data_IF_791679036714
#
_entry.id   IF_791679036714
#
_cell.length_a   1.000
_cell.length_b   1.000
_cell.length_c   1.000
_cell.angle_alpha   90.00
_cell.angle_beta   90.00
_cell.angle_gamma   90.00
#
_symmetry.space_group_name_H-M   'P 1'
#
loop_
_entity.id
_entity.type
_entity.pdbx_description
1 polymer ?
#
# COMPACT_ATOMS: atom_id res chain seq x y z
N UNK A 1 -20.32 -18.19 8.01
CA UNK A 1 -19.10 -18.78 6.86
C UNK A 1 -19.03 -18.04 6.13
N UNK A 2 -17.84 -17.27 5.86
CA UNK A 2 -17.28 -16.39 5.03
C UNK A 2 -17.23 -16.71 3.93
N UNK A 3 -17.86 -16.24 2.90
CA UNK A 3 -17.69 -16.75 1.49
C UNK A 3 -16.76 -16.18 0.94
N UNK A 4 -15.69 -16.88 0.68
CA UNK A 4 -14.60 -16.30 -0.43
C UNK A 4 -14.71 -16.07 -1.98
N UNK A 5 -15.12 -14.75 -2.13
CA UNK A 5 -15.25 -13.56 -3.34
C UNK A 5 -13.94 -13.71 -4.11
N UNK A 6 -13.50 -14.70 -5.15
CA UNK A 6 -12.91 -15.01 -6.27
C UNK A 6 -13.73 -15.02 -7.07
N UNK A 7 -13.02 -13.82 -8.27
CA UNK A 7 -13.22 -14.56 -9.75
C UNK A 7 -13.32 -15.63 -10.21
N UNK A 8 -14.04 -16.08 -11.41
CA UNK A 8 -14.43 -17.40 -12.07
C UNK A 8 -13.01 -17.41 -13.18
N UNK A 9 -12.20 -18.47 -12.89
CA UNK A 9 -11.31 -18.86 -13.64
C UNK A 9 -11.96 -18.87 -15.58
N UNK A 10 -11.28 -18.31 -16.87
CA UNK A 10 -12.06 -18.22 -17.88
C UNK A 10 -10.53 -18.69 -19.07
N UNK A 11 -11.24 -19.59 -19.41
CA UNK A 11 -9.77 -20.13 -20.72
C UNK A 11 -10.13 -18.82 -21.81
N UNK A 12 -8.70 -19.04 -22.55
CA UNK A 12 -8.46 -18.21 -23.37
C UNK A 12 -8.72 -17.01 -23.80
N UNK A 13 -8.44 -16.16 -22.62
CA UNK A 13 -8.60 -14.77 -22.36
C UNK A 13 -7.24 -14.47 -23.34
N UNK A 14 -7.17 -12.83 -23.84
CA UNK A 14 -6.17 -12.14 -24.79
C UNK A 14 -5.33 -11.54 -23.72
N UNK A 15 -3.84 -11.83 -24.16
CA UNK A 15 -2.52 -11.75 -23.21
C UNK A 15 -2.58 -9.86 -23.22
N UNK A 16 -3.17 -9.31 -24.42
CA UNK A 16 -2.33 -7.97 -23.94
C UNK A 16 -3.26 -6.93 -23.39
N UNK A 17 -4.28 -7.40 -22.32
CA UNK A 17 -4.70 -6.38 -21.56
C UNK A 17 -3.24 -6.53 -20.31
N UNK A 18 -3.06 -7.67 -19.71
CA UNK A 18 -2.64 -7.71 -18.91
C UNK A 18 -1.09 -7.25 -19.10
N UNK A 19 -0.44 -7.69 -20.60
CA UNK A 19 0.72 -6.78 -20.23
C UNK A 19 0.81 -5.59 -20.94
N UNK A 20 -0.65 -4.70 -21.09
CA UNK A 20 -0.61 -3.49 -21.31
C UNK A 20 -0.72 -3.05 -19.66
N UNK A 21 -1.38 -3.48 -18.96
CA UNK A 21 -1.72 -3.28 -17.47
C UNK A 21 -0.25 -3.10 -16.71
N UNK A 22 0.99 -4.66 -16.69
CA UNK A 22 2.09 -4.15 -16.46
C UNK A 22 2.89 -3.18 -16.97
N UNK A 23 2.99 -2.77 -18.61
CA UNK A 23 3.37 -1.82 -19.08
C UNK A 23 3.17 -0.11 -18.19
N UNK A 24 1.80 -0.19 -17.79
CA UNK A 24 1.42 1.13 -17.18
C UNK A 24 2.22 1.25 -16.01
N UNK A 25 1.83 0.10 -14.90
CA UNK A 25 2.30 0.03 -13.71
C UNK A 25 3.88 0.16 -13.65
N UNK A 26 4.52 -0.37 -14.45
CA UNK A 26 6.38 -0.36 -14.73
C UNK A 26 6.15 1.34 -14.98
N UNK A 27 5.60 2.26 -16.26
CA UNK A 27 5.71 3.43 -16.83
C UNK A 27 5.56 4.57 -15.39
N UNK A 28 4.33 4.17 -14.65
CA UNK A 28 3.66 4.74 -13.98
C UNK A 28 4.76 4.91 -12.60
N UNK A 29 5.38 3.85 -12.21
CA UNK A 29 6.33 3.69 -11.10
C UNK A 29 7.88 4.85 -11.45
N UNK A 30 7.78 4.46 -12.65
CA UNK A 30 9.36 5.62 -13.08
C UNK A 30 8.79 6.55 -12.95
N UNK A 31 7.28 7.05 -13.56
CA UNK A 31 7.06 8.53 -14.13
C UNK A 31 7.23 9.09 -12.24
N UNK A 32 6.24 8.43 -11.72
CA UNK A 32 5.72 8.98 -10.08
C UNK A 32 7.60 9.08 -9.82
N UNK A 33 8.23 8.36 -9.50
CA UNK A 33 9.54 8.34 -8.79
C UNK A 33 10.69 9.11 -9.34
N UNK A 34 10.79 9.51 -10.17
CA UNK A 34 11.78 9.96 -11.27
C UNK A 34 11.59 10.82 -12.20
N UNK A 35 9.95 11.32 -12.49
CA UNK A 35 9.87 12.15 -13.18
C UNK A 35 8.79 13.42 -12.92
N UNK A 36 8.25 12.85 -12.24
CA UNK A 36 7.17 13.37 -11.56
C UNK A 36 7.18 15.09 -11.06
N UNK A 37 6.76 15.96 -11.10
CA UNK A 37 6.52 17.23 -9.79
C UNK A 37 6.18 16.37 -8.73
N UNK A 38 6.51 16.58 -7.30
CA UNK A 38 6.28 16.73 -6.48
C UNK A 38 4.54 17.00 -6.02
N UNK A 39 4.40 18.46 -6.45
CA UNK A 39 3.21 18.73 -6.19
C UNK A 39 1.62 18.45 -7.20
N UNK A 40 1.89 17.25 -7.70
CA UNK A 40 0.55 16.81 -9.08
C UNK A 40 0.84 15.41 -8.69
N UNK A 41 1.24 14.67 -7.60
CA UNK A 41 0.90 13.07 -7.21
C UNK A 41 -0.01 12.82 -7.05
N UNK A 42 -1.04 13.68 -6.76
CA UNK A 42 -2.58 13.48 -6.03
C UNK A 42 -3.11 12.82 -7.55
N UNK A 43 -2.90 14.01 -8.64
CA UNK A 43 -3.92 14.15 -9.74
C UNK A 43 -3.18 12.88 -10.96
N UNK A 44 -1.73 12.45 -10.58
CA UNK A 44 -1.46 10.92 -11.02
C UNK A 44 -1.84 10.00 -10.66
N UNK A 45 -2.07 9.85 -9.22
CA UNK A 45 -2.73 8.82 -8.68
C UNK A 45 -4.02 8.37 -8.91
N UNK A 46 -4.74 9.68 -9.07
CA UNK A 46 -6.21 9.45 -9.16
C UNK A 46 -6.55 9.23 -10.89
N UNK A 47 -5.98 9.84 -11.39
CA UNK A 47 -6.04 9.58 -13.04
C UNK A 47 -5.45 8.33 -13.29
N UNK A 48 -4.54 7.99 -12.90
CA UNK A 48 -3.75 6.50 -12.53
C UNK A 48 -4.98 5.29 -12.58
N UNK A 49 -5.66 5.68 -11.42
CA UNK A 49 -6.71 4.80 -10.58
C UNK A 49 -7.44 4.28 -12.00
N UNK A 50 -7.97 5.44 -12.67
CA UNK A 50 -9.25 5.53 -13.82
C UNK A 50 -8.19 4.34 -14.86
N UNK A 51 -7.44 5.26 -15.57
CA UNK A 51 -6.69 3.97 -16.18
C UNK A 51 -6.64 2.56 -15.91
N UNK A 52 -5.79 2.69 -15.24
CA UNK A 52 -5.83 0.73 -14.17
C UNK A 52 -7.36 0.23 -14.40
N UNK A 53 -8.11 0.97 -13.79
CA UNK A 53 -9.76 0.34 -13.50
C UNK A 53 -10.20 -0.04 -15.33
N UNK A 54 -9.65 0.93 -16.27
CA UNK A 54 -10.28 0.82 -17.86
C UNK A 54 -9.67 -0.58 -18.51
N UNK A 55 -8.44 -0.29 -18.26
CA UNK A 55 -7.58 -2.13 -18.51
C UNK A 55 -8.15 -2.89 -17.69
N UNK A 56 -8.48 -2.89 -16.30
CA UNK A 56 -9.62 -4.17 -15.64
C UNK A 56 -10.93 -4.49 -16.85
N UNK A 57 -11.52 -3.01 -16.91
CA UNK A 57 -12.47 -3.41 -17.47
C UNK A 57 -12.89 -3.99 -19.21
N UNK A 58 -11.75 -3.59 -19.78
CA UNK A 58 -11.12 -3.92 -21.08
C UNK A 58 -10.78 -5.84 -20.94
N UNK A 59 -10.27 -6.15 -19.97
CA UNK A 59 -9.92 -7.26 -19.86
C UNK A 59 -11.28 -8.36 -19.79
N UNK A 60 -12.20 -7.36 -19.75
CA UNK A 60 -13.95 -8.41 -19.33
C UNK A 60 -14.15 -8.30 -17.60
N UNK A 61 -13.40 -7.91 -16.84
CA UNK A 61 -13.58 -7.97 -15.09
C UNK A 61 -14.80 -7.27 -14.69
N UNK A 62 -15.88 -7.62 -14.49
CA UNK A 62 -16.92 -7.10 -13.70
C UNK A 62 -16.30 -6.19 -12.38
N UNK A 63 -17.08 -5.31 -12.13
CA UNK A 63 -16.92 -4.26 -10.52
C UNK A 63 -16.86 -5.43 -9.22
N UNK A 64 -17.00 -6.25 -9.46
CA UNK A 64 -17.47 -7.15 -8.27
C UNK A 64 -15.89 -8.37 -8.27
N UNK A 65 -15.61 -8.64 -9.86
CA UNK A 65 -14.13 -9.35 -9.68
C UNK A 65 -13.37 -8.48 -9.17
N UNK A 66 -13.27 -7.60 -9.64
CA UNK A 66 -12.28 -5.96 -9.02
C UNK A 66 -12.66 -6.19 -7.45
N UNK A 67 -13.76 -6.42 -7.05
CA UNK A 67 -14.14 -6.28 -5.33
C UNK A 67 -14.50 -4.23 -4.96
N UNK A 68 -15.06 -3.89 -5.91
CA UNK A 68 -15.79 -2.91 -6.28
C UNK A 68 -17.39 -3.05 -6.00
N UNK A 69 -17.96 -4.63 -5.77
CA UNK A 69 -19.18 -4.79 -5.71
C UNK A 69 -19.69 -4.12 -4.79
N UNK A 70 -21.01 -3.49 -5.53
CA UNK A 70 -22.20 -2.57 -4.28
C UNK A 70 -22.60 -3.60 -3.09
N UNK A 71 -22.84 -4.68 -3.26
CA UNK A 71 -22.77 -5.59 -2.14
C UNK A 71 -22.17 -5.80 -1.24
N UNK A 72 -20.54 -5.39 -1.36
CA UNK A 72 -19.19 -5.80 -0.56
C UNK A 72 -19.01 -4.45 -0.20
N UNK A 73 -19.65 -3.44 -0.39
CA UNK A 73 -18.88 -1.59 0.01
C UNK A 73 -19.35 -1.75 1.34
N UNK A 74 -20.38 -1.95 2.57
CA UNK A 74 -20.18 -2.27 3.61
C UNK A 74 -19.84 -2.94 4.30
N UNK A 75 -19.87 -4.08 3.56
CA UNK A 75 -18.74 -4.73 4.69
C UNK A 75 -17.44 -5.04 4.26
N UNK A 76 -16.60 -4.48 3.33
CA UNK A 76 -15.47 -3.85 3.34
C UNK A 76 -14.94 -2.78 4.21
N UNK A 77 -16.20 -1.83 4.05
CA UNK A 77 -15.60 -0.47 5.02
C UNK A 77 -15.60 -1.30 6.43
N UNK A 78 -16.45 -1.69 6.75
CA UNK A 78 -16.23 -2.43 8.32
C UNK A 78 -15.23 -3.30 8.51
N UNK A 79 -14.33 -3.95 7.63
CA UNK A 79 -13.52 -5.06 7.63
C UNK A 79 -12.68 -3.70 7.55
N UNK A 80 -12.24 -2.52 7.12
CA UNK A 80 -11.06 -1.53 7.23
C UNK A 80 -11.24 -0.84 8.14
N UNK A 81 -12.44 -0.51 8.73
CA UNK A 81 -12.76 -0.16 10.11
C UNK A 81 -12.01 -0.84 10.90
N UNK A 82 -12.28 -2.04 11.05
CA UNK A 82 -11.55 -3.09 12.05
C UNK A 82 -9.72 -3.15 12.05
N UNK A 83 -9.51 -3.21 11.08
CA UNK A 83 -8.04 -2.94 10.89
C UNK A 83 -7.67 -1.75 11.04
N UNK A 84 -8.11 -0.45 11.10
CA UNK A 84 -7.47 0.91 11.31
C UNK A 84 -7.75 0.38 13.24
N UNK A 85 -8.89 -0.04 13.85
CA UNK A 85 -8.75 -0.10 14.97
C UNK A 85 -7.59 -1.16 15.80
N UNK A 86 -7.15 -2.32 14.79
CA UNK A 86 -6.60 -3.13 15.16
C UNK A 86 -4.93 -2.42 15.39
N UNK A 87 -4.52 -2.29 14.22
CA UNK A 87 -3.32 -1.14 13.81
C UNK A 87 -2.95 0.19 14.80
N UNK A 88 -4.26 0.77 15.11
CA UNK A 88 -4.04 1.85 16.14
C UNK A 88 -3.88 1.33 17.60
N UNK A 89 -4.74 0.10 17.71
CA UNK A 89 -4.26 -0.49 19.27
C UNK A 89 -2.76 -0.86 19.76
N UNK A 90 -2.25 -1.27 18.48
CA UNK A 90 -0.72 -1.86 18.38
C UNK A 90 0.20 -1.05 17.84
N UNK A 91 -0.33 0.26 17.90
CA UNK A 91 0.56 1.55 17.77
C UNK A 91 0.62 2.14 19.31
N UNK A 92 -0.24 2.30 19.65
CA UNK A 92 -0.75 2.69 21.31
C UNK A 92 0.27 1.85 22.38
N UNK A 93 -0.19 0.43 22.06
CA UNK A 93 0.86 -0.57 22.80
C UNK A 93 2.36 -0.14 22.80
N UNK A 94 3.07 -0.11 21.31
CA UNK A 94 4.31 -0.03 21.26
C UNK A 94 4.98 1.26 21.43
N UNK A 95 3.70 2.25 21.67
CA UNK A 95 4.02 3.58 22.45
C UNK A 95 4.49 3.55 23.48
N UNK A 96 3.71 2.78 24.34
CA UNK A 96 3.78 2.68 25.83
C UNK A 96 5.30 2.18 26.20
N UNK A 97 5.95 1.79 25.24
CA UNK A 97 7.28 0.88 25.70
C UNK A 97 8.09 1.93 24.96
N UNK A 98 9.42 2.27 25.66
CA UNK A 98 10.64 3.05 25.31
C UNK A 98 11.39 2.68 23.93
N UNK A 99 11.28 1.46 23.50
CA UNK A 99 11.85 0.55 22.50
C UNK A 99 10.61 1.13 21.39
N UNK A 100 9.36 0.68 21.22
CA UNK A 100 8.42 1.07 20.45
C UNK A 100 8.72 2.35 19.86
N UNK A 101 8.35 3.16 20.86
CA UNK A 101 8.87 4.64 20.49
C UNK A 101 9.99 5.32 19.69
N UNK A 102 11.03 4.91 20.08
CA UNK A 102 12.57 4.98 19.38
C UNK A 102 12.14 4.34 17.89
N UNK A 103 11.46 3.05 17.79
CA UNK A 103 11.52 2.78 16.18
C UNK A 103 10.11 3.37 15.87
N UNK A 104 9.63 4.24 16.23
CA UNK A 104 8.38 5.35 15.40
C UNK A 104 9.32 6.29 15.33
N UNK A 105 10.08 7.22 15.59
CA UNK A 105 10.89 8.08 15.08
C UNK A 105 11.47 7.86 13.52
N UNK A 106 10.63 8.57 13.19
CA UNK A 106 10.79 9.40 11.00
C UNK A 106 11.19 10.77 11.27
N UNK A 107 12.14 11.16 11.19
CA UNK A 107 13.07 12.87 11.02
C UNK A 107 11.98 13.40 9.68
N UNK A 108 11.94 12.48 8.35
CA UNK A 108 10.63 13.05 7.84
C UNK A 108 9.50 13.52 8.29
N UNK A 109 8.63 13.41 9.54
CA UNK A 109 8.13 14.00 9.92
C UNK A 109 8.38 15.16 10.82
N UNK A 110 9.49 14.88 11.17
CA UNK A 110 9.91 15.88 12.70
C UNK A 110 9.94 17.55 12.39
N UNK A 111 9.99 17.92 11.02
CA UNK A 111 9.54 18.95 10.38
C UNK A 111 8.29 19.63 9.87
N UNK A 112 7.04 18.37 10.21
CA UNK A 112 5.89 18.91 9.87
C UNK A 112 5.01 19.90 10.44
N UNK A 113 4.48 21.02 9.59
CA UNK A 113 3.03 21.74 10.67
C UNK A 113 2.27 20.62 10.73
N UNK A 114 1.13 20.91 11.49
CA UNK A 114 0.20 20.12 12.03
C UNK A 114 -0.24 20.17 10.71
N UNK A 115 -1.24 21.21 10.01
CA UNK A 115 -1.77 21.08 8.74
C UNK A 115 -1.64 20.66 7.82
N UNK A 116 -0.10 20.56 7.45
CA UNK A 116 0.79 19.71 6.81
C UNK A 116 0.23 17.84 7.31
N UNK A 117 0.38 17.87 8.37
CA UNK A 117 0.88 16.74 8.56
C UNK A 117 -0.83 15.95 8.33
N UNK A 118 -1.64 16.86 8.65
CA UNK A 118 -3.44 15.86 8.32
C UNK A 118 -3.33 16.02 7.03
N UNK A 119 -3.37 16.85 6.12
CA UNK A 119 -3.11 17.53 4.70
C UNK A 119 -2.30 15.67 4.21
N UNK A 120 -1.27 15.25 4.46
CA UNK A 120 -0.70 14.11 4.54
C UNK A 120 -1.09 13.08 4.54
N UNK A 121 -1.36 12.83 5.92
CA UNK A 121 -1.93 11.56 6.35
C UNK A 121 -3.42 11.62 6.11
N UNK A 122 -3.87 12.28 5.77
CA UNK A 122 -5.94 11.91 5.48
C UNK A 122 -5.96 12.39 4.18
N UNK A 123 -4.99 12.75 2.93
CA UNK A 123 -5.21 13.61 1.57
C UNK A 123 -4.34 12.52 0.76
N UNK A 124 -2.93 12.83 1.09
CA UNK A 124 -2.22 12.58 0.25
C UNK A 124 -2.09 10.79 0.19
N UNK A 125 -2.26 10.19 1.71
CA UNK A 125 -1.67 8.58 1.51
C UNK A 125 -3.18 8.03 1.65
N UNK A 126 -3.91 8.64 1.82
CA UNK A 126 -4.93 7.65 1.19
C UNK A 126 -5.68 7.71 -0.17
N UNK A 127 -5.48 9.00 -0.90
CA UNK A 127 -5.91 9.10 -2.18
C UNK A 127 -4.88 8.81 -3.44
N UNK A 128 -3.46 9.30 -2.61
CA UNK A 128 -2.49 9.51 -3.49
C UNK A 128 -1.58 7.44 -3.48
N UNK A 129 -1.28 7.46 -2.02
CA UNK A 129 -0.72 5.99 -2.38
C UNK A 129 -1.90 4.69 -1.95
N UNK A 130 -2.48 4.67 -1.30
CA UNK A 130 -3.73 4.04 -0.92
C UNK A 130 -4.39 3.40 -2.16
N UNK A 131 -5.28 4.74 -2.77
CA UNK A 131 -6.17 4.25 -3.64
C UNK A 131 -5.35 3.70 -4.77
N UNK A 132 -4.44 4.19 -5.30
CA UNK A 132 -3.97 3.65 -6.48
C UNK A 132 -3.16 2.06 -6.55
N UNK A 133 -2.54 1.85 -4.95
CA UNK A 133 -1.94 0.84 -5.41
C UNK A 133 -3.13 -0.12 -4.96
N UNK A 134 -3.84 -0.24 -3.93
CA UNK A 134 -5.11 -1.26 -3.95
C UNK A 134 -5.93 -1.32 -4.92
N UNK A 135 -6.18 -0.37 -5.77
CA UNK A 135 -7.36 -0.28 -7.41
C UNK A 135 -6.15 -1.42 -8.33
N UNK A 136 -4.67 -0.96 -8.41
CA UNK A 136 -3.89 -1.35 -8.87
C UNK A 136 -3.23 -2.85 -8.97
N UNK A 137 -3.30 -3.01 -7.59
CA UNK A 137 -2.94 -4.60 -7.30
C UNK A 137 -3.84 -5.80 -6.76
N UNK A 138 -5.05 -4.90 -6.43
CA UNK A 138 -5.79 -5.86 -5.41
C UNK A 138 -7.41 -5.65 -6.21
N UNK A 139 -7.84 -5.11 -6.85
CA UNK A 139 -8.50 -4.85 -7.56
C UNK A 139 -7.90 -5.66 -9.27
N UNK A 140 -7.61 -4.49 -10.23
CA UNK A 140 -7.19 -5.13 -11.02
C UNK A 140 -6.26 -6.50 -11.12
N UNK A 141 -5.36 -5.98 -11.20
CA UNK A 141 -4.11 -7.27 -11.14
C UNK A 141 -4.37 -8.68 -10.64
N UNK A 142 -4.59 -8.38 -9.27
CA UNK A 142 -5.39 -9.72 -8.80
C UNK A 142 -6.78 -10.15 -9.31
N UNK A 143 -7.68 -9.79 -10.10
CA UNK A 143 -8.68 -10.19 -10.59
C UNK A 143 -8.34 -10.93 -11.94
N UNK A 144 -7.36 -9.70 -12.68
CA UNK A 144 -6.85 -10.53 -14.01
C UNK A 144 -6.20 -11.70 -13.75
N UNK A 145 -5.34 -11.92 -12.55
CA UNK A 145 -4.76 -12.93 -12.80
C UNK A 145 -5.06 -14.32 -12.26
N UNK A 146 -6.56 -13.79 -11.22
CA UNK A 146 -7.32 -14.96 -10.67
C UNK A 146 -8.02 -15.33 -11.86
N UNK A 147 -8.34 -15.21 -13.23
CA UNK A 147 -9.46 -15.13 -13.71
C UNK A 147 -8.21 -16.25 -14.76
N UNK A 148 -7.06 -15.96 -15.16
CA UNK A 148 -5.95 -16.88 -15.65
C UNK A 148 -5.31 -18.29 -15.14
N UNK A 149 -4.97 -17.65 -14.02
CA UNK A 149 -4.49 -18.84 -12.99
C UNK A 149 -5.09 -19.14 -11.59
N UNK A 150 -6.26 -18.71 -11.39
CA UNK A 150 -6.65 -19.37 -10.42
C UNK A 150 -6.07 -17.92 -9.15
N UNK A 151 -6.93 -18.23 -7.95
CA UNK A 151 -6.70 -17.73 -6.41
C UNK A 151 -5.02 -17.27 -6.06
N UNK A 152 -4.63 -18.62 -5.66
CA UNK A 152 -3.73 -19.21 -5.57
C UNK A 152 -2.47 -18.36 -6.10
N UNK A 153 -2.13 -18.50 -7.23
CA UNK A 153 -1.24 -17.63 -8.28
C UNK A 153 -1.81 -16.23 -8.33
N UNK A 154 -2.72 -15.36 -8.06
CA UNK A 154 -3.24 -14.29 -8.03
C UNK A 154 -2.67 -13.43 -6.73
N UNK A 155 -2.51 -14.28 -5.55
CA UNK A 155 -1.92 -13.60 -4.59
C UNK A 155 -0.25 -13.93 -4.46
N UNK A 156 -0.09 -15.04 -4.88
CA UNK A 156 1.84 -14.94 -4.80
C UNK A 156 1.68 -14.20 -6.03
N UNK A 157 1.31 -14.04 -7.31
CA UNK A 157 2.18 -13.34 -8.59
C UNK A 157 1.86 -11.51 -7.85
N UNK A 158 0.57 -11.55 -7.85
CA UNK A 158 0.14 -9.51 -7.00
C UNK A 158 0.85 -9.34 -5.94
N UNK A 159 0.83 -10.13 -4.89
CA UNK A 159 2.35 -9.85 -3.86
C UNK A 159 3.55 -9.63 -4.44
N UNK A 160 4.37 -10.63 -4.98
CA UNK A 160 5.72 -10.21 -5.65
C UNK A 160 5.90 -9.17 -6.17
N UNK A 161 4.80 -8.85 -6.95
CA UNK A 161 5.10 -7.60 -8.23
C UNK A 161 4.80 -6.60 -6.85
N UNK A 162 3.89 -6.53 -6.27
CA UNK A 162 3.94 -5.42 -5.19
C UNK A 162 5.33 -5.44 -4.67
N UNK A 163 5.68 -6.10 -3.57
CA UNK A 163 6.74 -5.77 -3.51
C UNK A 163 8.13 -5.58 -4.48
N UNK A 164 8.08 -5.91 -5.83
CA UNK A 164 9.11 -5.26 -6.29
C UNK A 164 8.86 -3.64 -6.68
N UNK A 165 7.41 -3.80 -6.78
CA UNK A 165 7.23 -2.18 -6.97
C UNK A 165 7.53 -1.20 -6.20
N UNK A 166 7.87 -1.54 -4.93
CA UNK A 166 8.58 -0.84 -3.95
C UNK A 166 10.31 -0.58 -3.41
N UNK A 167 10.91 -1.27 -5.09
CA UNK A 167 11.94 -1.25 -5.00
C UNK A 167 12.67 0.51 -4.99
N UNK A 168 12.17 0.92 -6.18
CA UNK A 168 12.33 2.68 -6.85
C UNK A 168 11.52 3.24 -5.26
N UNK A 169 10.73 3.49 -4.86
CA UNK A 169 10.68 4.54 -3.42
C UNK A 169 11.59 4.03 -2.33
N UNK A 170 11.94 2.53 -2.23
CA UNK A 170 13.06 2.36 -0.78
C UNK A 170 13.86 2.71 -1.31
N UNK A 171 15.30 2.91 -2.73
CA UNK A 171 16.28 3.54 -2.44
C UNK A 171 16.54 4.43 -2.03
N UNK A 172 17.32 4.89 -1.08
CA UNK A 172 18.40 6.02 -0.09
C UNK A 172 17.54 6.44 0.78
N UNK A 173 16.56 5.03 1.12
CA UNK A 173 15.66 5.30 2.83
C UNK A 173 16.25 5.21 3.75
N UNK A 174 17.16 4.21 3.60
CA UNK A 174 18.14 4.32 5.17
C UNK A 174 18.59 5.28 5.92
N UNK A 175 18.94 6.20 4.70
CA UNK A 175 19.71 7.42 5.34
C UNK A 175 18.85 8.53 5.95
N UNK A 176 17.60 7.69 4.98
CA UNK A 176 16.40 9.15 6.03
C UNK A 176 16.01 8.53 7.22
N UNK A 177 15.81 7.46 8.03
CA UNK A 177 15.45 6.30 8.95
C UNK A 177 16.69 6.10 9.74
N UNK A 178 17.10 6.75 10.88
CA UNK A 178 18.04 6.07 11.67
C UNK A 178 17.44 4.93 12.34
N UNK A 179 16.23 4.47 12.41
CA UNK A 179 16.00 3.06 12.62
C UNK A 179 16.53 2.04 11.58
N UNK A 180 16.07 2.47 10.65
CA UNK A 180 16.66 1.55 9.46
C UNK A 180 18.25 1.48 8.93
N UNK A 181 18.51 2.75 9.02
CA UNK A 181 20.03 2.71 9.16
C UNK A 181 20.73 2.04 10.11
N UNK A 182 20.25 2.13 11.26
CA UNK A 182 20.54 1.38 12.42
C UNK A 182 21.07 -0.52 12.23
N UNK A 183 19.83 -0.99 11.53
CA UNK A 183 19.69 -2.15 11.35
C UNK A 183 20.67 -3.00 10.45
N UNK A 184 19.98 -2.20 9.00
CA UNK A 184 20.67 -2.31 7.48
C UNK A 184 22.52 -1.66 7.44
N UNK A 185 22.74 -0.91 8.36
CA UNK A 185 24.09 -0.49 7.94
C UNK A 185 24.58 0.89 6.76
N UNK A 186 25.33 1.31 6.51
CA UNK A 186 25.43 2.66 6.04
C UNK A 186 26.03 2.21 4.33
N UNK A 187 26.34 2.84 3.37
CA UNK A 187 26.51 2.92 1.86
C UNK A 187 25.56 2.10 1.21
N UNK A 188 26.27 1.37 -0.08
CA UNK A 188 25.50 0.80 -0.63
C UNK A 188 25.17 -0.78 -0.19
N UNK A 189 25.77 -1.02 0.45
CA UNK A 189 25.13 -2.16 1.35
C UNK A 189 23.81 -1.98 1.86
N UNK A 190 23.61 -1.18 3.13
CA UNK A 190 23.10 -0.32 3.56
C UNK A 190 21.85 -0.31 2.73
N UNK A 191 21.85 -0.26 2.02
CA UNK A 191 20.89 0.30 0.32
C UNK A 191 20.02 -0.91 0.05
N UNK A 192 21.30 -1.95 -0.66
CA UNK A 192 20.82 -2.89 -0.94
C UNK A 192 19.93 -4.08 0.32
N UNK A 193 20.46 -3.92 1.66
CA UNK A 193 19.49 -4.60 2.62
C UNK A 193 18.13 -4.08 3.17
N UNK A 194 17.92 -2.78 2.95
CA UNK A 194 17.17 -1.92 2.67
C UNK A 194 15.84 -1.93 1.68
N UNK A 195 16.84 -2.13 0.69
CA UNK A 195 15.50 -2.52 -0.74
C UNK A 195 14.89 -3.51 -0.50
N UNK A 196 16.10 -4.86 -0.57
CA UNK A 196 15.81 -5.80 -0.42
C UNK A 196 14.65 -6.44 0.94
N UNK A 197 14.84 -5.35 2.50
CA UNK A 197 13.88 -5.59 3.67
C UNK A 197 12.80 -4.85 3.03
N UNK A 198 12.64 -4.11 2.49
CA UNK A 198 11.67 -2.89 1.78
C UNK A 198 10.68 -4.22 0.70
N UNK A 199 11.07 -5.22 -0.49
CA UNK A 199 11.11 -5.91 -1.02
C UNK A 199 10.08 -7.30 -0.26
N UNK A 200 11.04 -7.81 0.77
CA UNK A 200 10.41 -8.77 1.36
C UNK A 200 8.18 -8.09 2.35
N UNK A 201 9.25 -7.52 3.50
CA UNK A 201 7.83 -6.88 3.71
C UNK A 201 6.76 -6.35 3.11
N UNK A 202 6.84 -5.74 1.94
CA UNK A 202 5.77 -5.48 1.33
C UNK A 202 5.08 -6.19 0.15
N UNK A 203 5.93 -7.65 0.10
CA UNK A 203 5.24 -8.58 -0.59
C UNK A 203 4.75 -9.60 0.33
N UNK A 204 5.23 -9.50 1.81
CA UNK A 204 4.48 -10.23 2.97
C UNK A 204 2.58 -9.50 3.65
N UNK A 205 2.86 -8.27 3.54
CA UNK A 205 1.80 -7.14 3.23
C UNK A 205 0.86 -7.68 1.94
N UNK A 206 1.67 -7.60 0.98
CA UNK A 206 0.94 -7.78 -0.49
C UNK A 206 0.14 -9.06 -0.09
N UNK A 207 0.46 -10.19 0.09
CA UNK A 207 -0.06 -11.55 0.51
C UNK A 207 -1.31 -11.21 1.85
N UNK A 208 -1.08 -10.58 3.07
CA UNK A 208 -2.45 -10.40 4.04
C UNK A 208 -3.17 -8.86 3.21
N UNK A 209 -2.78 -7.97 2.17
CA UNK A 209 -3.86 -7.46 1.84
C UNK A 209 -4.75 -8.10 0.81
N UNK A 210 -4.20 -9.18 0.09
CA UNK A 210 -5.23 -9.85 -1.19
C UNK A 210 -5.65 -11.11 -0.72
N UNK A 211 -5.19 -11.74 1.14
CA UNK A 211 -6.07 -12.39 1.80
C UNK A 211 -7.31 -11.42 2.38
N UNK A 212 -7.15 -10.16 2.96
CA UNK A 212 -8.43 -9.56 2.86
C UNK A 212 -9.45 -9.02 2.00
N UNK A 213 -8.73 -8.87 1.06
CA UNK A 213 -9.67 -8.68 -0.19
C UNK A 213 -10.77 -9.91 -0.63
N UNK A 214 -9.92 -11.41 -0.13
CA UNK A 214 -10.71 -12.13 -0.29
C UNK A 214 -11.88 -12.43 0.40
N UNK A 215 -11.39 -12.62 1.72
CA UNK A 215 -12.39 -12.44 2.71
C UNK A 215 -13.76 -11.16 3.03
N UNK A 216 -13.33 -9.88 2.64
CA UNK A 216 -14.54 -8.97 2.72
C UNK A 216 -14.96 -8.93 1.28
N UNK A 217 -14.45 -9.39 0.28
CA UNK A 217 -15.18 -8.99 -0.98
C UNK A 217 -14.73 -7.75 -1.76
N UNK A 218 -13.99 -6.80 -0.93
CA UNK A 218 -13.86 -6.12 -0.96
C UNK A 218 -12.72 -5.21 -1.14
N UNK A 219 -12.28 -3.98 -2.12
CA UNK A 219 -10.90 -3.34 -1.97
C UNK A 219 -10.35 -2.29 -0.46
N UNK A 220 -11.98 -2.06 -0.29
CA UNK A 220 -11.96 -0.54 1.00
C UNK A 220 -11.52 -1.94 2.43
N UNK A 221 -11.34 -3.09 3.02
CA UNK A 221 -10.34 -3.77 3.67
C UNK A 221 -8.97 -3.69 3.52
N UNK A 222 -8.47 -4.36 2.63
CA UNK A 222 -7.10 -3.78 2.21
C UNK A 222 -6.62 -2.01 2.67
N UNK A 223 -7.69 -1.16 1.61
CA UNK A 223 -6.86 -0.31 1.79
C UNK A 223 -7.05 0.22 2.95
N UNK A 224 -8.10 -0.13 4.16
CA UNK A 224 -8.43 0.18 5.39
C UNK A 224 -7.22 -0.27 6.09
N UNK A 225 -6.70 -1.05 5.78
CA UNK A 225 -5.02 -1.94 6.81
C UNK A 225 -4.04 -0.92 5.90
N UNK A 226 -3.92 -0.61 4.83
CA UNK A 226 -3.18 -0.11 3.99
C UNK A 226 -2.77 1.46 4.65
N UNK A 227 -3.95 1.95 4.39
CA UNK A 227 -3.67 3.50 5.23
C UNK A 227 -3.31 3.76 7.09
N UNK A 228 -3.98 2.84 7.53
CA UNK A 228 -3.83 2.72 8.78
C UNK A 228 -2.63 2.28 9.38
N UNK A 229 -1.80 1.60 8.42
CA UNK A 229 -0.30 1.07 8.48
C UNK A 229 0.74 3.09 8.03
N UNK A 230 0.48 2.70 7.13
CA UNK A 230 1.40 4.36 6.98
C UNK A 230 0.59 5.47 6.89
N UNK A 231 -0.44 5.90 7.26
CA UNK A 231 -1.10 7.52 7.73
C UNK A 231 -0.77 7.34 9.49
N UNK A 232 -1.36 6.03 10.30
CA UNK A 232 -1.22 6.48 11.45
C UNK A 232 0.04 6.28 12.01
N UNK A 233 1.12 5.78 11.01
CA UNK A 233 2.80 5.97 11.37
C UNK A 233 2.98 7.18 11.21
N UNK A 234 2.63 8.53 10.38
CA UNK A 234 2.57 9.86 10.50
C UNK A 234 2.11 10.51 11.97
N UNK A 235 0.78 10.27 12.62
CA UNK A 235 0.26 10.77 13.51
C UNK A 235 1.20 10.43 14.66
N UNK A 236 1.18 9.17 14.70
CA UNK A 236 2.24 9.16 15.98
C UNK A 236 3.23 9.07 15.90
N UNK A 237 4.58 9.25 15.08
CA UNK A 237 5.97 9.53 14.99
C UNK A 237 5.95 11.05 15.12
N UNK A 238 5.49 11.87 14.82
CA UNK A 238 5.14 13.34 15.18
C UNK A 238 4.33 13.78 16.04
N UNK A 239 3.52 12.55 16.80
CA UNK A 239 3.16 13.32 18.59
C UNK A 239 4.57 12.71 19.41
N UNK A 240 4.99 11.21 18.55
CA UNK A 240 5.93 10.91 20.06
C UNK A 240 7.30 12.19 20.08
N UNK A 241 7.82 12.82 18.71
CA UNK A 241 8.61 13.80 18.51
C UNK A 241 8.29 15.29 19.19
N UNK A 242 7.00 15.31 18.72
CA UNK A 242 6.77 16.58 19.75
C UNK A 242 6.56 16.52 21.10
N UNK A 243 6.09 15.58 21.59
CA UNK A 243 6.01 15.13 23.60
C UNK A 243 7.61 15.26 23.70
N UNK A 244 8.73 14.20 22.90
CA UNK A 244 9.98 14.58 23.62
C UNK A 244 10.61 15.57 23.38
N UNK A 245 10.37 16.66 22.54
CA UNK A 245 10.90 17.84 22.40
C UNK A 245 10.43 19.16 23.26
N UNK A 246 8.87 18.81 24.00
CA UNK A 246 8.74 19.21 25.03
C UNK A 246 9.20 19.05 26.56
N UNK A 247 9.03 17.57 26.75
CA UNK A 247 9.78 17.01 27.99
C UNK A 247 11.47 17.32 28.05
N UNK A 248 11.72 17.26 27.54
CA UNK A 248 13.28 17.95 27.17
C UNK A 248 14.05 16.30 26.96
N UNK A 249 13.85 15.53 26.45
CA UNK A 249 14.48 14.39 26.24
C UNK A 249 14.43 13.94 24.45
#
# INVERSE_FOLDING_TARGET
>A
MLTITAPEQVSGLPWWPLALLIAALIAFNIINNRVAPQGHYLLWAIGGSFGILAIGLLDGNSWTDMGLGWAYLVPGFLWGVGCVIVVTLGYLVAASFRRGRNAMHDERVAELSGPRLMFQALVEVPFGTVLFEEIAFRAVLFSMLARRFGVTWAIVISAVLFGLWHILPSIGTHEQSAALGSVVGEGRRGNVLAVALSVLTTTIAGVIFAALRLVSGSVLAPMGLHWATNGMGYFFSWTIIRWRRRSGH
#
